data_IF_143991381137
#
_entry.id   IF_143991381137
#
_cell.length_a   1.000
_cell.length_b   1.000
_cell.length_c   1.000
_cell.angle_alpha   90.00
_cell.angle_beta   90.00
_cell.angle_gamma   90.00
#
_symmetry.space_group_name_H-M   'P 1'
#
loop_
_entity.id
_entity.type
_entity.pdbx_description
1 polymer ?
#
# COMPACT_ATOMS: atom_id res chain seq x y z
N UNK A 1 35.94 -3.52 46.34
CA UNK A 1 36.78 -2.74 46.47
C UNK A 1 37.45 -1.76 45.42
N UNK A 2 37.72 -0.21 45.45
CA UNK A 2 38.01 0.52 44.54
C UNK A 2 38.59 0.14 43.41
N UNK A 3 39.06 -0.74 43.09
CA UNK A 3 39.83 -1.16 41.94
C UNK A 3 38.82 -2.44 41.14
N UNK A 4 37.62 -2.75 41.99
CA UNK A 4 36.16 -3.63 40.95
C UNK A 4 35.65 -2.59 40.27
N UNK A 5 35.53 -1.37 41.21
CA UNK A 5 34.68 -0.54 40.66
C UNK A 5 35.29 0.20 39.28
N UNK A 6 36.26 0.66 38.92
CA UNK A 6 37.07 1.21 38.58
C UNK A 6 37.01 0.20 37.15
N UNK A 7 36.97 -0.95 36.85
CA UNK A 7 37.08 -2.10 36.23
C UNK A 7 35.69 -1.96 35.77
N UNK A 8 34.85 -2.31 36.16
CA UNK A 8 32.99 -2.25 36.13
C UNK A 8 32.51 -0.94 35.18
N UNK A 9 33.26 0.07 35.93
CA UNK A 9 32.96 1.71 34.82
C UNK A 9 33.38 1.22 33.47
N UNK A 10 34.80 0.64 33.29
CA UNK A 10 35.44 0.47 32.15
C UNK A 10 35.13 -0.78 31.48
N UNK A 11 34.37 -1.46 32.21
CA UNK A 11 33.51 -2.69 31.54
C UNK A 11 32.43 -2.64 31.05
N UNK A 12 31.60 -1.36 31.19
CA UNK A 12 30.08 -1.20 31.02
C UNK A 12 29.75 -0.89 29.73
N UNK A 13 29.01 -1.82 29.27
CA UNK A 13 28.71 -1.74 27.43
C UNK A 13 27.95 -0.55 27.15
N UNK A 14 27.23 0.18 28.08
CA UNK A 14 26.72 1.37 27.71
C UNK A 14 26.75 2.48 28.39
N UNK A 15 27.75 3.50 28.93
CA UNK A 15 28.09 4.32 29.72
C UNK A 15 27.21 5.89 29.72
N UNK A 16 25.94 5.98 28.56
CA UNK A 16 25.47 6.94 28.00
C UNK A 16 23.96 6.38 29.56
N UNK A 17 23.63 5.14 29.60
CA UNK A 17 21.97 4.54 30.04
C UNK A 17 21.98 3.88 30.76
N UNK A 18 23.98 3.12 31.59
CA UNK A 18 24.06 2.29 32.60
C UNK A 18 24.98 2.61 33.41
N UNK A 19 24.66 2.51 34.75
CA UNK A 19 25.71 2.49 36.00
C UNK A 19 26.00 1.54 36.48
N UNK A 20 27.21 0.79 36.52
CA UNK A 20 27.89 -0.21 37.89
C UNK A 20 26.73 -0.25 39.35
N UNK A 21 26.40 -1.05 39.09
CA UNK A 21 25.58 -1.14 40.36
C UNK A 21 26.09 -2.20 40.97
N UNK A 22 26.73 -2.36 42.21
CA UNK A 22 27.21 -3.28 43.14
C UNK A 22 26.41 -4.50 43.73
N UNK A 23 26.09 -5.90 43.47
CA UNK A 23 25.68 -7.09 43.47
C UNK A 23 26.24 -7.71 44.87
N UNK A 24 25.75 -7.74 45.61
CA UNK A 24 26.61 -8.38 46.95
C UNK A 24 25.55 -9.43 48.04
N UNK A 25 26.11 -10.65 47.85
CA UNK A 25 25.43 -12.28 48.70
C UNK A 25 24.10 -12.56 47.61
N UNK A 26 23.67 -13.50 47.74
CA UNK A 26 22.16 -14.30 47.78
C UNK A 26 21.12 -13.62 47.29
N UNK A 27 21.05 -12.84 48.37
CA UNK A 27 19.36 -11.62 48.52
C UNK A 27 19.75 -10.84 47.63
N UNK A 28 20.58 -10.25 47.29
CA UNK A 28 20.50 -9.63 46.67
C UNK A 28 20.52 -9.94 44.66
N UNK A 29 21.11 -10.84 44.29
CA UNK A 29 21.08 -11.39 43.09
C UNK A 29 19.61 -11.79 43.33
N UNK A 30 18.98 -12.53 43.85
CA UNK A 30 17.27 -12.89 44.13
C UNK A 30 16.63 -11.54 43.09
N UNK A 31 16.53 -10.50 44.27
CA UNK A 31 16.21 -8.91 44.49
C UNK A 31 15.83 -8.60 42.88
N UNK A 32 17.24 -9.13 42.11
CA UNK A 32 17.29 -8.33 41.17
C UNK A 32 16.84 -9.34 39.61
N UNK A 33 16.79 -11.02 40.00
CA UNK A 33 16.15 -11.56 39.39
C UNK A 33 14.31 -11.34 39.05
N UNK A 34 14.09 -11.00 40.59
CA UNK A 34 12.65 -10.22 40.70
C UNK A 34 12.27 -9.41 40.04
N UNK A 35 13.23 -8.20 39.92
CA UNK A 35 13.40 -6.92 39.21
C UNK A 35 12.98 -7.31 37.84
N UNK A 36 13.57 -8.49 37.28
CA UNK A 36 14.07 -8.76 36.02
C UNK A 36 12.19 -8.78 35.68
N UNK A 37 12.03 -9.82 36.42
CA UNK A 37 10.64 -10.72 36.29
C UNK A 37 9.82 -10.02 35.93
N UNK A 38 9.39 -9.41 36.87
CA UNK A 38 8.83 -8.17 36.80
C UNK A 38 8.79 -6.74 35.50
N UNK A 39 9.58 -6.63 35.31
CA UNK A 39 10.01 -5.78 34.31
C UNK A 39 9.90 -6.25 32.89
N UNK A 40 9.81 -7.73 33.10
CA UNK A 40 9.59 -8.45 31.52
C UNK A 40 8.38 -8.20 31.57
N UNK A 41 7.16 -8.86 32.61
CA UNK A 41 6.30 -9.02 32.72
C UNK A 41 5.30 -7.27 32.13
N UNK A 42 5.72 -6.92 32.41
CA UNK A 42 5.69 -5.14 32.09
C UNK A 42 5.84 -4.82 30.44
N UNK A 43 6.87 -5.38 30.29
CA UNK A 43 7.23 -5.29 28.68
C UNK A 43 6.53 -6.09 27.81
N UNK A 44 6.22 -7.25 28.56
CA UNK A 44 4.99 -8.15 27.63
C UNK A 44 3.58 -7.48 27.44
N UNK A 45 3.12 -6.64 28.72
CA UNK A 45 1.69 -6.19 28.92
C UNK A 45 1.71 -5.21 28.13
N UNK A 46 3.40 -4.61 27.42
CA UNK A 46 3.09 -2.91 26.43
C UNK A 46 3.28 -3.57 25.17
N UNK A 47 4.04 -4.68 24.63
CA UNK A 47 3.97 -5.46 23.73
C UNK A 47 2.55 -5.69 23.24
N UNK A 48 1.54 -6.60 24.28
CA UNK A 48 0.06 -6.88 24.19
C UNK A 48 -0.46 -5.80 23.22
N UNK A 49 -0.33 -4.20 24.51
CA UNK A 49 -0.81 -3.23 24.03
C UNK A 49 -0.89 -3.12 22.60
N UNK A 50 0.34 -3.07 22.02
CA UNK A 50 0.62 -2.39 20.76
C UNK A 50 -0.22 -3.81 19.62
N UNK A 51 -0.06 -4.88 20.15
CA UNK A 51 -0.56 -5.74 19.23
C UNK A 51 -2.16 -5.31 18.87
N UNK A 52 -2.69 -5.34 20.54
CA UNK A 52 -4.75 -4.86 20.21
C UNK A 52 -4.15 -3.79 19.45
N UNK A 53 -3.52 -2.67 19.68
CA UNK A 53 -3.71 -1.19 18.75
C UNK A 53 -3.23 -1.70 17.03
N UNK A 54 -2.12 -2.07 16.88
CA UNK A 54 -2.04 -2.55 15.22
C UNK A 54 -3.46 -3.34 14.92
N UNK A 55 -4.03 -4.64 15.59
CA UNK A 55 -5.05 -5.22 15.42
C UNK A 55 -5.94 -4.24 14.95
N UNK A 56 -6.83 -3.24 16.04
CA UNK A 56 -7.84 -2.07 15.81
C UNK A 56 -7.52 -1.32 14.86
N UNK A 57 -6.19 -0.83 14.48
CA UNK A 57 -5.85 -0.26 13.23
C UNK A 57 -6.18 -0.76 11.74
N UNK A 58 -5.88 -2.28 11.93
CA UNK A 58 -5.87 -3.06 10.76
C UNK A 58 -7.36 -2.93 10.34
N UNK A 59 -8.11 -3.71 11.61
CA UNK A 59 -9.76 -3.65 11.72
C UNK A 59 -10.25 -2.16 10.55
N UNK A 60 -10.03 -1.34 11.41
CA UNK A 60 -10.55 0.44 10.93
C UNK A 60 -10.16 0.31 9.60
N UNK A 61 -8.71 0.32 9.14
CA UNK A 61 -8.47 0.45 7.57
C UNK A 61 -9.04 -0.25 6.75
N UNK A 62 -9.60 -1.64 7.04
CA UNK A 62 -10.34 -2.31 6.48
C UNK A 62 -11.84 -1.91 6.17
N UNK A 63 -12.58 -1.66 7.28
CA UNK A 63 -13.50 -1.39 7.12
C UNK A 63 -13.57 0.59 5.92
N UNK A 64 -12.83 1.20 6.92
CA UNK A 64 -12.57 2.32 5.57
C UNK A 64 -12.54 2.06 4.16
N UNK A 65 -11.49 0.99 3.98
CA UNK A 65 -11.83 1.10 2.78
C UNK A 65 -12.74 0.12 2.08
N UNK A 66 -13.70 -0.30 2.95
CA UNK A 66 -14.83 -0.98 2.42
C UNK A 66 -16.07 0.38 1.90
N UNK A 67 -15.82 0.96 2.81
CA UNK A 67 -16.59 2.40 2.86
C UNK A 67 -16.25 3.22 1.75
N UNK A 68 -14.75 3.25 1.33
CA UNK A 68 -14.25 4.19 0.13
C UNK A 68 -14.83 3.01 -1.16
N UNK A 69 -14.72 1.67 -1.00
CA UNK A 69 -15.05 1.78 -2.49
C UNK A 69 -16.78 1.50 -3.19
N UNK A 70 -17.53 1.18 -1.37
CA UNK A 70 -19.03 1.90 -1.65
C UNK A 70 -19.47 3.22 -1.75
N UNK A 71 -18.84 4.02 -1.68
CA UNK A 71 -18.65 5.86 -1.78
C UNK A 71 -18.42 5.79 -3.22
N UNK A 72 -17.39 4.93 -3.72
CA UNK A 72 -16.68 4.97 -5.43
C UNK A 72 -18.10 4.75 -6.25
N UNK A 73 -18.21 3.61 -5.83
CA UNK A 73 -19.47 2.88 -6.67
C UNK A 73 -20.68 3.91 -6.61
N UNK A 74 -21.17 4.01 -5.61
CA UNK A 74 -22.11 5.21 -5.11
C UNK A 74 -21.49 6.78 -6.08
N UNK A 75 -20.99 7.16 -5.95
CA UNK A 75 -20.43 8.28 -7.06
C UNK A 75 -20.13 8.06 -8.20
N UNK A 76 -20.06 6.67 -9.19
CA UNK A 76 -20.03 6.51 -10.15
C UNK A 76 -21.56 6.18 -10.79
N UNK A 77 -22.71 5.63 -9.79
CA UNK A 77 -23.87 5.77 -10.36
C UNK A 77 -24.23 7.00 -10.10
N UNK A 78 -24.12 7.86 -8.88
CA UNK A 78 -24.91 9.46 -9.32
C UNK A 78 -24.31 9.72 -10.63
N UNK A 79 -22.95 9.55 -10.96
CA UNK A 79 -22.04 10.31 -12.17
C UNK A 79 -23.17 10.24 -13.13
N UNK A 80 -23.39 8.76 -13.69
CA UNK A 80 -24.14 7.92 -14.67
C UNK A 80 -25.62 9.14 -14.81
N UNK A 81 -26.28 8.83 -13.43
CA UNK A 81 -27.28 9.30 -13.46
C UNK A 81 -27.43 10.90 -13.69
N UNK A 82 -26.89 11.91 -13.53
CA UNK A 82 -26.19 13.02 -13.51
C UNK A 82 -26.06 13.47 -15.32
N UNK A 83 -25.27 12.25 -15.97
CA UNK A 83 -25.00 12.38 -17.31
C UNK A 83 -26.11 11.89 -18.14
N UNK A 84 -27.41 10.98 -17.90
CA UNK A 84 -28.53 10.81 -18.19
C UNK A 84 -29.52 11.77 -18.05
N UNK A 85 -29.73 12.75 -17.22
CA UNK A 85 -30.67 13.66 -16.87
C UNK A 85 -30.10 14.97 -18.07
N UNK A 86 -28.46 15.37 -17.50
CA UNK A 86 -27.87 16.13 -18.45
C UNK A 86 -28.07 16.28 -19.98
N UNK A 87 -28.13 14.94 -20.60
CA UNK A 87 -28.40 14.51 -22.05
C UNK A 87 -29.89 14.67 -21.94
N UNK A 88 -30.81 14.53 -21.60
CA UNK A 88 -32.47 14.81 -21.29
C UNK A 88 -32.57 16.29 -21.35
N UNK A 89 -32.01 16.85 -20.54
CA UNK A 89 -32.08 18.35 -20.15
C UNK A 89 -31.89 18.95 -22.19
N UNK A 90 -30.29 18.57 -22.23
CA UNK A 90 -29.83 19.00 -23.97
C UNK A 90 -30.62 18.81 -24.99
N UNK A 91 -31.33 17.43 -25.00
CA UNK A 91 -32.36 16.78 -26.15
C UNK A 91 -33.28 17.73 -25.84
N UNK A 92 -33.89 18.17 -24.92
CA UNK A 92 -35.15 18.82 -24.75
C UNK A 92 -35.08 20.03 -25.07
N UNK A 93 -34.07 21.20 -24.72
CA UNK A 93 -32.96 22.27 -25.22
C UNK A 93 -32.86 22.59 -26.57
N UNK A 94 -32.45 21.57 -27.24
CA UNK A 94 -32.25 21.75 -28.86
C UNK A 94 -33.41 21.01 -29.55
N UNK A 95 -34.29 20.81 -29.17
CA UNK A 95 -35.58 20.09 -29.77
C UNK A 95 -36.00 21.54 -30.65
N UNK A 96 -35.97 20.94 -32.19
CA UNK A 96 -36.26 21.87 -33.15
C UNK A 96 -34.89 22.69 -33.68
N UNK A 97 -34.09 22.50 -33.28
CA UNK A 97 -33.10 23.04 -33.26
C UNK A 97 -32.32 22.42 -34.37
N UNK A 98 -31.35 23.18 -35.48
CA UNK A 98 -30.54 22.22 -36.58
C UNK A 98 -29.40 21.39 -35.66
N UNK A 99 -28.77 20.44 -36.06
CA UNK A 99 -27.73 20.05 -35.55
C UNK A 99 -26.89 21.22 -35.93
N UNK A 100 -25.62 21.23 -34.44
CA UNK A 100 -24.82 22.44 -34.40
C UNK A 100 -23.51 21.72 -34.99
N UNK A 101 -22.54 22.18 -35.50
CA UNK A 101 -20.95 21.76 -35.98
C UNK A 101 -20.28 21.09 -34.47
N UNK A 102 -20.53 21.47 -33.61
CA UNK A 102 -19.55 20.85 -32.18
C UNK A 102 -20.17 19.45 -32.12
N UNK A 103 -21.65 19.71 -32.36
CA UNK A 103 -22.33 18.34 -32.17
C UNK A 103 -22.02 16.83 -33.16
N UNK A 104 -21.51 17.49 -34.41
CA UNK A 104 -21.12 16.61 -35.45
C UNK A 104 -19.72 16.14 -35.16
N UNK A 105 -18.86 17.03 -34.29
CA UNK A 105 -17.75 16.61 -34.18
C UNK A 105 -17.53 15.78 -32.74
N UNK A 106 -18.43 15.91 -32.11
CA UNK A 106 -18.49 15.34 -30.72
C UNK A 106 -18.98 13.55 -31.14
N UNK A 107 -19.80 13.72 -32.51
CA UNK A 107 -20.38 12.43 -32.65
C UNK A 107 -19.17 11.24 -33.44
N UNK A 108 -18.44 12.45 -34.44
CA UNK A 108 -17.27 11.69 -35.01
C UNK A 108 -16.62 11.42 -34.07
N UNK A 109 -15.70 11.82 -32.57
CA UNK A 109 -15.35 11.61 -31.68
C UNK A 109 -16.17 10.05 -31.20
N UNK A 110 -17.25 10.06 -30.50
CA UNK A 110 -18.11 8.96 -30.03
C UNK A 110 -18.18 7.94 -31.33
N UNK A 111 -18.03 7.74 -32.17
CA UNK A 111 -18.22 7.11 -33.25
C UNK A 111 -16.54 6.37 -33.79
N UNK A 112 -15.55 6.97 -33.48
CA UNK A 112 -14.31 6.48 -33.46
C UNK A 112 -13.99 5.86 -32.25
N UNK A 113 -14.29 6.35 -31.57
CA UNK A 113 -14.50 4.91 -29.78
C UNK A 113 -14.81 4.39 -29.80
N UNK A 114 -16.07 4.11 -30.40
CA UNK A 114 -17.37 3.13 -30.18
C UNK A 114 -15.68 1.86 -31.29
N UNK A 115 -15.82 2.43 -32.26
CA UNK A 115 -14.67 1.74 -33.02
C UNK A 115 -13.31 1.20 -32.42
N UNK A 116 -12.70 1.65 -31.54
CA UNK A 116 -11.78 1.62 -31.17
C UNK A 116 -12.00 0.52 -29.92
N UNK A 117 -13.21 0.57 -28.99
CA UNK A 117 -14.01 -0.55 -28.12
C UNK A 117 -14.10 -1.94 -28.69
N UNK A 118 -14.31 -2.28 -30.09
CA UNK A 118 -14.81 -3.71 -30.56
C UNK A 118 -13.62 -4.08 -30.65
N UNK A 119 -12.32 -3.73 -31.16
CA UNK A 119 -11.55 -4.65 -30.93
C UNK A 119 -10.70 -5.32 -29.78
N UNK A 120 -10.72 -4.45 -28.48
CA UNK A 120 -10.44 -5.29 -27.47
C UNK A 120 -11.77 -6.00 -26.97
N UNK A 121 -12.67 -5.55 -27.47
CA UNK A 121 -14.31 -6.48 -27.07
C UNK A 121 -14.01 -7.68 -27.13
N UNK A 122 -13.93 -7.86 -28.55
CA UNK A 122 -13.80 -9.44 -29.41
C UNK A 122 -12.80 -9.97 -29.17
N UNK A 123 -11.15 -9.51 -28.49
CA UNK A 123 -10.32 -10.04 -28.26
C UNK A 123 -10.62 -10.62 -26.64
N UNK A 124 -11.30 -9.97 -25.63
CA UNK A 124 -11.43 -10.48 -24.59
C UNK A 124 -12.18 -11.37 -24.24
N UNK A 125 -13.70 -11.49 -25.52
CA UNK A 125 -14.32 -12.66 -25.84
C UNK A 125 -13.97 -13.74 -25.91
N UNK A 126 -12.82 -13.70 -27.11
CA UNK A 126 -11.50 -14.81 -27.28
C UNK A 126 -10.76 -15.23 -26.23
N UNK A 127 -10.21 -14.39 -25.14
CA UNK A 127 -9.33 -14.75 -24.14
C UNK A 127 -10.45 -15.89 -22.73
N UNK A 128 -11.84 -15.20 -22.98
CA UNK A 128 -12.62 -16.30 -22.34
C UNK A 128 -13.23 -17.14 -22.42
N UNK A 129 -13.10 -17.49 -23.97
CA UNK A 129 -13.66 -18.54 -24.40
C UNK A 129 -12.44 -19.58 -24.33
N UNK A 130 -11.44 -19.26 -23.78
CA UNK A 130 -10.21 -20.09 -24.20
C UNK A 130 -9.82 -20.67 -22.17
N UNK A 131 -10.25 -19.45 -21.91
CA UNK A 131 -10.01 -19.48 -20.25
C UNK A 131 -10.29 -20.67 -19.65
N UNK A 132 -11.39 -21.43 -20.10
CA UNK A 132 -11.61 -23.16 -19.40
C UNK A 132 -10.71 -24.14 -20.11
N UNK A 133 -10.04 -23.83 -21.15
CA UNK A 133 -8.88 -25.06 -21.35
C UNK A 133 -7.86 -24.76 -21.57
N UNK A 134 -7.49 -23.46 -20.04
CA UNK A 134 -6.45 -23.45 -19.33
C UNK A 134 -6.32 -24.02 -17.80
N UNK A 135 -7.77 -23.88 -17.78
CA UNK A 135 -8.15 -24.14 -16.34
C UNK A 135 -7.90 -25.83 -16.13
N UNK A 136 -8.79 -26.56 -16.50
CA UNK A 136 -8.46 -28.12 -17.21
C UNK A 136 -6.91 -28.69 -17.10
N UNK A 137 -6.17 -27.82 -17.27
CA UNK A 137 -4.95 -28.53 -16.84
C UNK A 137 -4.07 -28.05 -15.38
N UNK A 138 -4.49 -29.36 -14.50
CA UNK A 138 -4.45 -29.19 -13.23
C UNK A 138 -2.79 -29.00 -13.11
N UNK A 139 -2.40 -28.07 -12.44
CA UNK A 139 -1.08 -27.49 -12.23
C UNK A 139 -0.18 -28.89 -11.81
N UNK A 140 0.80 -29.54 -12.58
CA UNK A 140 1.09 -30.67 -12.34
C UNK A 140 2.15 -30.57 -10.97
N UNK A 141 2.13 -31.40 -9.83
CA UNK A 141 2.97 -31.20 -8.44
C UNK A 141 3.29 -30.02 -8.39
N UNK A 142 2.59 -29.13 -7.38
CA UNK A 142 3.76 -28.24 -7.42
C UNK A 142 5.70 -28.42 -6.87
N UNK A 143 6.37 -28.35 -7.38
CA UNK A 143 7.32 -28.51 -7.05
C UNK A 143 7.79 -28.21 -5.33
N UNK A 144 8.20 -29.74 -4.86
CA UNK A 144 8.32 -29.38 -3.28
C UNK A 144 9.59 -28.37 -2.82
N UNK A 145 8.72 -26.81 -2.95
CA UNK A 145 9.84 -25.95 -2.29
C UNK A 145 10.51 -26.42 -0.85
N UNK A 146 11.22 -25.98 -0.69
CA UNK A 146 11.81 -26.64 0.80
C UNK A 146 11.04 -24.96 1.68
N UNK A 147 10.96 -24.97 2.93
CA UNK A 147 10.08 -24.13 3.99
C UNK A 147 11.05 -22.88 3.80
N UNK A 148 12.54 -23.40 4.00
CA UNK A 148 13.69 -22.20 3.79
C UNK A 148 14.17 -21.99 2.37
N UNK A 149 13.75 -22.65 1.30
CA UNK A 149 13.73 -21.64 0.16
C UNK A 149 12.57 -20.61 -0.04
N UNK A 150 11.57 -20.98 0.35
CA UNK A 150 10.13 -19.91 0.26
C UNK A 150 10.33 -18.34 1.21
N UNK A 151 10.97 -18.57 2.80
CA UNK A 151 11.68 -17.79 2.90
C UNK A 151 12.77 -17.23 2.78
N UNK A 152 13.52 -17.53 2.15
CA UNK A 152 14.62 -16.99 1.44
C UNK A 152 14.14 -16.27 0.24
N UNK A 153 13.04 -16.72 -0.70
CA UNK A 153 12.48 -16.18 -1.79
C UNK A 153 11.07 -14.91 -1.22
N UNK A 154 10.85 -15.18 0.06
CA UNK A 154 9.73 -13.76 0.30
C UNK A 154 10.98 -12.84 0.72
N UNK A 155 11.39 -13.10 2.05
CA UNK A 155 12.82 -11.80 1.93
C UNK A 155 13.44 -11.29 0.92
N UNK A 156 13.94 -11.82 -0.53
CA UNK A 156 14.25 -11.74 -1.42
C UNK A 156 13.07 -10.76 -2.43
N UNK A 157 12.18 -11.15 -2.21
CA UNK A 157 10.98 -10.50 -2.78
C UNK A 157 10.33 -9.28 -2.18
N UNK A 158 10.59 -9.43 -0.81
CA UNK A 158 10.15 -8.26 0.19
C UNK A 158 11.31 -6.95 -0.02
N UNK A 159 12.79 -7.48 -0.04
CA UNK A 159 13.80 -6.64 -0.47
C UNK A 159 13.28 -6.32 -1.87
N UNK A 160 13.27 -6.38 -2.45
CA UNK A 160 12.73 -6.38 -4.24
C UNK A 160 11.52 -5.29 -4.29
N UNK A 161 10.48 -5.56 -3.26
CA UNK A 161 9.03 -4.22 -3.36
C UNK A 161 9.72 -3.24 -2.89
N UNK A 162 10.51 -3.59 -1.29
CA UNK A 162 10.91 -2.10 -1.08
C UNK A 162 11.88 -1.16 -2.03
N UNK A 163 12.85 -1.77 -2.30
CA UNK A 163 13.66 -1.52 -4.26
C UNK A 163 12.97 -0.38 -4.48
N UNK A 164 11.96 -1.31 -5.21
CA UNK A 164 10.98 -0.95 -5.91
C UNK A 164 10.04 0.32 -6.06
N UNK A 165 9.62 0.50 -4.36
CA UNK A 165 9.32 1.17 -4.07
C UNK A 165 9.79 2.80 -3.27
N UNK A 166 11.11 2.40 -3.40
CA UNK A 166 11.80 3.85 -3.55
C UNK A 166 12.36 4.46 -4.79
N UNK A 167 12.43 3.40 -5.92
CA UNK A 167 12.78 4.18 -7.33
C UNK A 167 11.37 4.68 -7.49
N UNK A 168 10.26 4.36 -7.31
CA UNK A 168 8.74 4.73 -7.79
C UNK A 168 8.76 6.01 -6.93
N UNK A 169 9.39 6.33 -6.08
CA UNK A 169 9.06 7.49 -5.05
C UNK A 169 10.54 8.73 -5.36
N UNK A 170 11.55 8.34 -5.93
CA UNK A 170 12.53 9.19 -6.71
C UNK A 170 12.01 9.30 -8.22
N UNK A 171 11.48 8.52 -9.09
CA UNK A 171 10.79 8.57 -10.12
C UNK A 171 9.75 9.57 -9.72
N UNK A 172 8.82 9.47 -8.96
CA UNK A 172 7.40 10.65 -8.88
C UNK A 172 8.04 12.23 -8.39
N UNK A 173 9.63 12.08 -7.63
CA UNK A 173 10.13 13.25 -7.39
C UNK A 173 10.91 13.64 -8.29
N UNK A 174 11.37 13.15 -8.93
CA UNK A 174 12.18 13.68 -10.33
C UNK A 174 11.19 14.22 -11.54
N UNK A 175 9.59 13.18 -11.71
CA UNK A 175 8.64 14.04 -12.81
C UNK A 175 7.95 15.28 -12.22
N UNK A 176 8.02 15.55 -10.55
CA UNK A 176 7.66 16.72 -10.31
C UNK A 176 8.24 17.69 -10.56
N UNK A 177 9.93 17.47 -10.45
CA UNK A 177 11.11 18.51 -10.41
C UNK A 177 11.03 18.70 -12.23
N UNK A 178 10.91 18.02 -13.15
CA UNK A 178 10.95 17.77 -14.37
C UNK A 178 9.87 18.91 -14.94
N UNK A 179 8.51 18.73 -14.30
CA UNK A 179 7.44 19.23 -14.66
C UNK A 179 7.84 20.91 -13.81
N UNK A 180 8.12 21.29 -13.12
CA UNK A 180 8.41 22.88 -12.48
C UNK A 180 9.09 23.22 -13.47
N UNK A 181 10.50 22.60 -13.59
CA UNK A 181 11.17 23.23 -14.92
C UNK A 181 10.58 23.88 -15.91
N UNK A 182 10.05 22.58 -16.62
CA UNK A 182 9.05 22.90 -17.68
C UNK A 182 8.49 24.38 -17.89
N UNK A 183 7.23 24.38 -16.51
CA UNK A 183 6.61 25.58 -16.33
C UNK A 183 7.43 26.57 -16.05
N UNK A 184 8.61 27.02 -15.47
CA UNK A 184 9.77 27.99 -15.00
C UNK A 184 10.44 28.13 -16.61
N UNK A 185 10.59 27.39 -17.27
CA UNK A 185 10.75 28.17 -18.51
C UNK A 185 9.89 28.54 -19.81
N UNK A 186 9.07 27.78 -19.53
CA UNK A 186 7.62 28.34 -20.17
C UNK A 186 6.94 29.57 -19.70
N UNK A 187 7.48 30.36 -18.13
CA UNK A 187 7.49 31.50 -17.80
C UNK A 187 8.23 32.66 -18.36
N UNK A 188 9.67 32.36 -18.91
CA UNK A 188 10.87 33.19 -19.36
C UNK A 188 10.58 33.55 -20.86
N UNK A 189 10.29 32.65 -21.14
CA UNK A 189 10.38 32.94 -23.06
C UNK A 189 8.61 33.77 -23.21
#
# INVERSE_FOLDING_TARGET
APQAWDRAERANPDPESLAPTPIVGQAALLGRIQHQTQHTADLQSYVKRLRDTVHSLQQTAHRTESAMEKSRLRHRRLANKFLQVLLKVEVLRCQGLGVAPEEHQLRARLEQLAKALQDPHSRLKHLLQLAPHTATQAPGKPAHMGEDDLKAIHNALQNQKQGLEHLINVLKKDVRDVQLMQKNVKQKS
#
